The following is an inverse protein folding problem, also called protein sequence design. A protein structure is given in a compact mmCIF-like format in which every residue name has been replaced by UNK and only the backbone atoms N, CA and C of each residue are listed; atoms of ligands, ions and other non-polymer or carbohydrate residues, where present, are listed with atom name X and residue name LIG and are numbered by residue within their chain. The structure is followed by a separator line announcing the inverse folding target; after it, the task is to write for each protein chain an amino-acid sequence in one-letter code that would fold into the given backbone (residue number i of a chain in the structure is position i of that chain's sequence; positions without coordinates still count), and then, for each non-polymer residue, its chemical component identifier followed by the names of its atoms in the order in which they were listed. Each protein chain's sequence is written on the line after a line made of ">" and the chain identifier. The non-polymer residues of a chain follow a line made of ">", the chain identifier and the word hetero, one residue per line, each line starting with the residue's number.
data_IF_167459283292
#
_entry.id   IF_167459283292
#
_cell.length_a   1.000
_cell.length_b   1.000
_cell.length_c   1.000
_cell.angle_alpha   90.00
_cell.angle_beta   90.00
_cell.angle_gamma   90.00
#
_symmetry.space_group_name_H-M   'P 1'
#
loop_
_entity.id
_entity.type
_entity.pdbx_description
1 polymer ?
#
# COMPACT_ATOMS: atom_id res chain seq x y z
N UNK A 1 -20.76 3.23 8.29
CA UNK A 1 -20.59 2.52 6.76
C UNK A 1 -20.91 1.48 6.62
N UNK A 2 -22.09 0.75 6.45
CA UNK A 2 -22.77 -0.14 6.04
C UNK A 2 -21.35 -1.22 4.99
N UNK A 3 -22.03 -2.84 5.10
CA UNK A 3 -21.25 -3.60 4.43
C UNK A 3 -21.07 -3.31 2.99
N UNK A 4 -22.51 -2.91 2.43
CA UNK A 4 -21.66 -2.56 0.71
C UNK A 4 -21.50 -1.66 0.49
N UNK A 5 -21.64 -0.24 1.07
CA UNK A 5 -20.51 0.33 1.10
C UNK A 5 -18.95 0.84 1.03
N UNK A 6 -18.47 -0.08 2.28
CA UNK A 6 -16.99 -0.80 2.71
C UNK A 6 -16.73 -1.41 1.16
N UNK A 7 -17.62 -2.48 0.81
CA UNK A 7 -16.91 -3.24 -0.74
C UNK A 7 -16.93 -3.20 -1.70
N UNK A 8 -17.79 -1.78 -1.98
CA UNK A 8 -17.75 -0.73 -3.10
C UNK A 8 -16.41 -0.14 -2.99
N UNK A 9 -15.93 0.79 -2.10
CA UNK A 9 -15.02 1.10 -1.69
C UNK A 9 -13.28 0.39 -1.55
N UNK A 10 -13.51 -0.71 -1.06
CA UNK A 10 -12.67 -1.64 -1.40
C UNK A 10 -12.50 -2.21 -2.96
N UNK A 11 -13.31 -2.32 -3.27
CA UNK A 11 -13.20 -2.75 -4.55
C UNK A 11 -12.71 -1.83 -5.45
N UNK A 12 -13.56 -0.49 -5.31
CA UNK A 12 -12.29 0.48 -6.20
C UNK A 12 -10.93 0.77 -5.63
N UNK A 13 -10.45 0.55 -4.15
CA UNK A 13 -9.00 0.49 -4.08
C UNK A 13 -8.16 -0.66 -4.80
N UNK A 14 -8.93 -1.51 -4.90
CA UNK A 14 -8.31 -2.77 -5.89
C UNK A 14 -7.98 -2.20 -7.37
N UNK A 15 -8.85 -1.91 -8.06
CA UNK A 15 -9.16 -1.67 -9.45
C UNK A 15 -8.01 -0.44 -9.61
N UNK A 16 -7.99 0.56 -8.58
CA UNK A 16 -6.81 1.51 -8.71
C UNK A 16 -5.16 1.02 -8.57
N UNK A 17 -5.50 -0.33 -8.03
CA UNK A 17 -3.70 -1.02 -7.99
C UNK A 17 -3.88 -1.09 -6.06
N UNK A 18 -4.67 -1.21 -5.10
CA UNK A 18 -4.68 -1.29 -4.26
C UNK A 18 -3.38 -2.95 -3.78
N UNK A 19 -3.15 -3.77 -4.57
CA UNK A 19 -2.65 -5.11 -4.07
C UNK A 19 -1.76 -5.31 -5.09
N UNK A 20 -1.37 -4.82 -6.14
CA UNK A 20 -0.18 -5.03 -7.35
C UNK A 20 0.98 -4.81 -6.87
N UNK A 21 2.32 -5.52 -6.74
CA UNK A 21 3.58 -5.41 -6.86
C UNK A 21 3.25 -4.40 -8.55
N UNK A 22 3.85 -3.05 -7.82
CA UNK A 22 4.09 -2.38 -8.46
C UNK A 22 4.58 -2.57 -10.21
N UNK A 23 3.73 -2.79 -11.40
CA UNK A 23 4.04 -1.83 -12.64
C UNK A 23 3.14 -0.23 -12.40
N UNK A 24 5.09 0.21 -12.20
CA UNK A 24 4.75 1.81 -12.52
C UNK A 24 3.96 1.30 -14.37
N UNK A 25 3.02 2.24 -14.61
CA UNK A 25 2.21 2.73 -15.97
C UNK A 25 2.69 4.10 -16.12
N UNK A 26 4.12 4.16 -16.70
CA UNK A 26 4.05 5.68 -16.91
C UNK A 26 3.40 6.29 -17.96
N UNK A 27 2.56 7.03 -18.36
CA UNK A 27 2.09 7.60 -19.62
C UNK A 27 2.59 8.60 -20.34
N UNK A 28 3.93 7.44 -21.30
CA UNK A 28 4.31 8.20 -21.78
C UNK A 28 5.58 6.65 -22.94
N UNK A 29 5.45 6.67 -23.86
CA UNK A 29 6.58 6.19 -24.68
C UNK A 29 7.19 4.78 -24.18
N UNK A 30 6.64 4.03 -25.25
CA UNK A 30 6.66 2.20 -25.18
C UNK A 30 7.95 1.90 -24.87
N UNK A 31 9.00 2.04 -24.86
CA UNK A 31 10.32 1.66 -24.65
C UNK A 31 11.18 2.18 -23.53
N UNK A 32 10.60 2.69 -22.36
CA UNK A 32 11.33 2.99 -21.36
C UNK A 32 10.48 2.25 -19.99
N UNK A 33 9.81 1.36 -20.29
CA UNK A 33 8.37 0.67 -20.05
C UNK A 33 8.52 -0.58 -19.02
N UNK A 34 9.42 -1.00 -18.61
CA UNK A 34 9.37 -1.84 -17.53
C UNK A 34 10.53 -2.38 -16.40
N UNK A 35 9.98 -1.25 -15.76
CA UNK A 35 10.71 -1.66 -14.20
C UNK A 35 9.86 -0.97 -13.31
N UNK A 36 9.48 -2.30 -12.43
CA UNK A 36 8.10 -2.61 -11.72
C UNK A 36 9.45 -1.61 -10.18
N UNK A 37 8.19 -1.25 -9.45
CA UNK A 37 8.76 -1.06 -8.03
C UNK A 37 9.73 -1.53 -7.24
N UNK A 38 9.32 -3.07 -7.60
CA UNK A 38 9.88 -4.05 -6.72
C UNK A 38 11.39 -4.02 -7.33
N UNK A 39 11.81 -3.57 -9.07
CA UNK A 39 13.11 -3.49 -9.58
C UNK A 39 13.41 -2.51 -8.81
N UNK A 40 12.35 -0.98 -8.92
CA UNK A 40 13.22 0.26 -7.95
C UNK A 40 13.64 0.03 -6.81
N UNK A 41 13.16 -0.49 -5.76
CA UNK A 41 12.86 -1.01 -4.72
C UNK A 41 14.42 -1.69 -4.65
N UNK A 42 14.02 -2.64 -5.06
CA UNK A 42 15.28 -3.74 -5.16
C UNK A 42 17.04 -2.94 -6.13
N UNK A 43 16.89 -2.15 -6.60
CA UNK A 43 17.82 -1.25 -7.18
C UNK A 43 17.85 -0.30 -6.32
N UNK A 44 17.33 -0.07 -5.82
CA UNK A 44 17.74 1.24 -3.90
C UNK A 44 18.17 0.03 -2.86
N UNK A 45 18.01 -0.71 -2.85
CA UNK A 45 18.55 -1.63 -1.73
C UNK A 45 19.90 -2.55 -2.36
N UNK A 46 20.03 -2.92 -3.41
CA UNK A 46 21.08 -3.34 -3.92
C UNK A 46 22.59 -2.32 -4.35
N UNK A 47 21.91 -1.34 -4.57
CA UNK A 47 22.91 0.00 -4.69
C UNK A 47 23.41 0.18 -2.94
N UNK A 48 22.09 0.34 -2.08
CA UNK A 48 23.11 0.42 -0.88
C UNK A 48 23.80 -0.34 -0.13
N UNK A 49 23.38 -1.97 -0.28
CA UNK A 49 24.11 -2.94 0.03
C UNK A 49 25.28 -3.21 -0.41
N UNK A 50 25.48 -3.57 -1.69
CA UNK A 50 26.24 -4.23 -2.22
C UNK A 50 27.14 -3.34 -3.26
N UNK A 51 27.43 -2.09 -3.00
CA UNK A 51 28.27 -1.36 -3.62
C UNK A 51 28.39 -1.77 -5.38
N UNK A 52 27.34 -2.29 -5.71
CA UNK A 52 27.58 -2.03 -7.56
C UNK A 52 26.48 -1.62 -8.00
N UNK A 53 27.29 -0.18 -8.31
CA UNK A 53 26.54 0.63 -9.11
C UNK A 53 26.06 0.17 -10.27
N UNK A 54 24.78 -0.22 -10.94
CA UNK A 54 24.12 -0.10 -12.43
C UNK A 54 23.92 1.32 -12.39
N UNK A 55 24.83 1.89 -13.36
CA UNK A 55 24.99 3.04 -13.88
C UNK A 55 23.28 3.63 -13.61
N UNK A 56 23.55 4.44 -12.58
CA UNK A 56 22.56 5.51 -12.37
C UNK A 56 22.56 6.33 -13.32
N UNK A 57 21.71 7.10 -14.46
CA UNK A 57 21.81 8.22 -14.24
C UNK A 57 22.39 9.24 -13.34
N UNK A 58 23.97 9.86 -12.98
CA UNK A 58 24.26 10.12 -12.06
C UNK A 58 23.41 11.29 -11.63
N UNK A 59 23.18 12.02 -12.71
CA UNK A 59 22.16 13.81 -12.49
C UNK A 59 20.41 13.25 -11.95
N UNK A 60 20.49 11.92 -11.55
CA UNK A 60 19.20 11.60 -10.66
C UNK A 60 19.03 11.17 -9.12
N UNK A 61 20.86 11.19 -8.90
CA UNK A 61 21.08 10.72 -7.42
C UNK A 61 21.02 11.86 -6.65
N UNK A 62 21.18 12.91 -7.60
CA UNK A 62 21.52 14.71 -6.43
C UNK A 62 19.67 14.69 -6.05
N UNK A 63 18.86 14.28 -7.18
CA UNK A 63 17.96 14.86 -6.93
C UNK A 63 16.93 13.76 -5.90
N UNK A 64 17.18 12.54 -6.02
CA UNK A 64 17.30 11.40 -5.22
C UNK A 64 17.28 11.92 -3.32
N UNK A 65 18.78 12.31 -3.24
CA UNK A 65 19.20 12.68 -1.99
C UNK A 65 18.45 13.72 -1.48
N UNK A 66 17.86 14.82 -2.32
CA UNK A 66 17.01 15.81 -1.67
C UNK A 66 15.67 15.02 -1.60
N UNK A 67 14.83 14.49 -2.38
CA UNK A 67 13.80 14.14 -1.71
C UNK A 67 13.87 13.07 -0.95
N UNK A 68 14.77 12.39 -0.34
CA UNK A 68 15.30 11.18 1.06
C UNK A 68 15.40 12.13 2.07
N UNK A 69 15.69 13.40 1.80
CA UNK A 69 16.08 14.28 2.97
C UNK A 69 14.76 14.74 3.44
N UNK A 70 14.08 15.36 2.78
CA UNK A 70 12.70 16.26 2.59
C UNK A 70 11.74 14.79 3.56
N UNK A 71 11.75 13.62 3.08
CA UNK A 71 10.89 12.73 3.35
C UNK A 71 11.18 12.46 5.00
N UNK A 72 12.72 12.37 5.42
CA UNK A 72 12.88 12.10 6.88
C UNK A 72 13.10 13.18 7.77
N UNK A 73 12.66 14.46 6.84
CA UNK A 73 12.29 15.93 7.85
C UNK A 73 10.81 16.12 8.18
N UNK A 74 9.86 15.34 8.08
CA UNK A 74 8.69 15.00 8.02
C UNK A 74 8.73 14.10 9.30
N UNK A 75 8.51 14.63 10.09
CA UNK A 75 8.21 13.60 11.93
C UNK A 75 6.42 12.95 11.32
N UNK A 76 6.66 11.92 11.82
CA UNK A 76 5.41 11.19 11.67
C UNK A 76 4.77 11.27 13.27
N UNK A 77 5.85 10.52 13.77
CA UNK A 77 5.85 10.15 15.16
C UNK A 77 7.12 10.07 16.36
N UNK A 78 7.21 10.78 17.05
CA UNK A 78 9.27 11.34 17.78
C UNK A 78 10.08 11.35 16.34
N UNK A 79 10.41 10.29 16.36
CA UNK A 79 12.02 10.42 15.58
C UNK A 79 11.64 9.66 14.22
N UNK A 80 10.36 9.02 14.55
CA UNK A 80 9.90 8.00 13.10
C UNK A 80 9.29 9.17 11.92
N UNK A 81 10.23 9.78 10.82
CA UNK A 81 9.89 10.16 9.53
C UNK A 81 8.95 9.49 8.52
N UNK A 82 8.67 10.18 7.70
CA UNK A 82 8.08 9.63 6.69
C UNK A 82 8.93 8.75 5.66
N UNK A 83 9.68 9.26 5.45
CA UNK A 83 10.90 7.70 5.30
C UNK A 83 11.01 6.30 5.25
N UNK A 84 11.19 6.64 6.62
CA UNK A 84 10.84 5.16 7.23
C UNK A 84 9.81 4.40 7.56
N UNK A 85 8.84 5.56 7.45
CA UNK A 85 7.19 4.67 7.27
C UNK A 85 7.60 4.11 6.12
N UNK A 86 8.10 4.96 4.68
CA UNK A 86 8.07 4.26 3.45
C UNK A 86 8.70 2.87 3.45
N UNK A 87 9.65 2.93 4.16
CA UNK A 87 10.76 1.49 4.28
C UNK A 87 9.92 0.62 4.79
N UNK A 88 8.83 0.62 5.84
CA UNK A 88 8.52 -0.35 6.68
C UNK A 88 7.52 -1.45 5.55
N UNK A 89 7.50 -2.82 6.51
CA UNK A 89 6.20 -3.39 5.76
C UNK A 89 4.77 -2.82 6.23
N UNK A 90 3.69 -3.01 5.25
CA UNK A 90 2.12 -2.57 5.81
C UNK A 90 1.73 -2.83 7.11
N UNK A 91 2.58 -3.73 7.93
CA UNK A 91 2.17 -4.20 9.09
C UNK A 91 2.58 -3.90 10.17
N UNK A 92 3.83 -3.11 10.25
CA UNK A 92 4.77 -2.29 10.76
C UNK A 92 4.67 -0.65 10.50
N UNK A 93 4.17 0.02 9.45
CA UNK A 93 3.27 0.83 9.19
C UNK A 93 2.32 1.25 9.82
N UNK A 94 1.25 0.10 9.68
CA UNK A 94 0.12 -0.12 9.76
C UNK A 94 -0.21 0.15 11.97
N UNK A 95 1.21 -0.53 12.31
CA UNK A 95 1.17 -0.64 13.91
C UNK A 95 0.95 0.98 14.47
N UNK A 96 2.32 1.75 13.87
CA UNK A 96 2.72 3.16 14.34
C UNK A 96 0.93 3.42 13.81
N UNK A 97 0.47 3.42 12.41
CA UNK A 97 -0.05 4.96 12.22
C UNK A 97 -1.73 4.82 12.60
N UNK A 98 -2.13 3.25 13.18
CA UNK A 98 -3.39 2.93 13.47
C UNK A 98 -4.00 3.28 14.42
N UNK A 99 -2.95 4.03 15.43
CA UNK A 99 -3.29 4.71 16.93
C UNK A 99 -3.20 6.25 16.78
N UNK A 100 -2.64 7.06 15.78
CA UNK A 100 -2.90 8.32 15.25
C UNK A 100 -4.01 8.79 15.13
N UNK A 101 -4.41 9.92 16.12
CA UNK A 101 -5.61 10.36 15.92
C UNK A 101 -5.77 11.80 14.51
N UNK A 102 -6.61 11.51 13.92
CA UNK A 102 -6.88 12.77 12.54
C UNK A 102 -5.41 12.86 11.52
N UNK A 103 -4.74 11.70 11.78
CA UNK A 103 -3.68 11.49 11.20
C UNK A 103 -4.25 12.00 8.91
N UNK A 104 -3.28 12.38 9.14
CA UNK A 104 -2.96 13.03 7.35
C UNK A 104 -1.78 13.21 6.45
N UNK A 105 -1.50 13.02 5.75
CA UNK A 105 -0.41 13.09 4.50
C UNK A 105 -0.12 14.56 4.72
N UNK A 106 0.92 14.98 5.57
CA UNK A 106 1.63 16.11 5.63
C UNK A 106 1.65 16.27 3.66
N UNK A 107 1.36 18.04 3.90
CA UNK A 107 1.77 18.60 2.52
C UNK A 107 2.87 18.26 1.98
N UNK A 108 3.77 17.82 1.03
CA UNK A 108 4.70 17.54 0.43
C UNK A 108 4.80 19.02 -0.27
N UNK A 109 5.99 19.65 -0.60
CA UNK A 109 6.20 20.95 -1.40
C UNK A 109 5.90 20.84 -2.72
N UNK A 110 5.83 21.74 -3.28
CA UNK A 110 5.87 21.80 -4.93
C UNK A 110 7.07 21.52 -5.44
N UNK A 111 8.13 21.35 -4.66
CA UNK A 111 9.21 21.03 -4.90
C UNK A 111 9.24 18.98 -4.88
N UNK A 112 8.40 18.96 -4.79
CA UNK A 112 8.72 17.25 -4.25
C UNK A 112 8.13 16.39 -5.74
N UNK A 113 8.84 15.52 -6.06
CA UNK A 113 8.81 14.75 -7.54
C UNK A 113 7.46 14.52 -7.75
N UNK A 114 7.02 14.17 -8.79
CA UNK A 114 5.06 14.12 -8.55
C UNK A 114 5.03 12.74 -8.52
N UNK A 115 6.45 11.94 -9.10
CA UNK A 115 6.17 10.33 -8.68
C UNK A 115 6.67 10.14 -7.33
N UNK A 116 7.85 10.67 -6.52
CA UNK A 116 7.81 10.65 -5.05
C UNK A 116 6.67 10.74 -4.37
N UNK A 117 5.59 12.00 -4.99
CA UNK A 117 4.15 11.97 -4.08
C UNK A 117 3.34 10.81 -4.43
N UNK A 118 3.34 10.60 -5.89
CA UNK A 118 2.56 9.33 -5.63
C UNK A 118 2.86 7.87 -5.51
N UNK A 119 4.33 7.48 -4.84
CA UNK A 119 5.01 6.64 -4.34
C UNK A 119 4.32 6.67 -2.93
N UNK A 120 5.02 7.50 -2.33
CA UNK A 120 4.14 8.08 -0.98
C UNK A 120 2.79 7.98 -0.45
N UNK A 121 2.08 8.67 -1.33
CA UNK A 121 0.50 8.41 -0.65
C UNK A 121 -0.08 7.07 -1.38
N UNK A 122 0.62 6.26 -2.21
CA UNK A 122 0.02 4.53 -2.63
C UNK A 122 0.73 4.00 -1.27
N UNK A 123 1.87 3.81 -1.24
CA UNK A 123 2.10 3.44 -0.06
C UNK A 123 1.21 3.50 1.56
N UNK A 124 1.76 4.98 1.90
CA UNK A 124 0.37 5.19 2.72
C UNK A 124 -1.45 4.62 2.79
N UNK A 125 -1.67 4.95 1.36
CA UNK A 125 -3.19 4.18 1.40
C UNK A 125 -3.20 2.70 1.41
N UNK A 126 -2.44 1.96 1.41
CA UNK A 126 -2.12 0.18 1.28
C UNK A 126 -1.90 -0.16 2.83
N UNK A 127 -0.84 1.00 3.75
CA UNK A 127 -1.14 0.78 4.95
C UNK A 127 -2.47 1.13 5.84
N UNK A 128 -3.26 1.95 5.10
CA UNK A 128 -4.10 2.42 5.86
C UNK A 128 -5.51 1.73 5.41
N UNK A 129 -5.09 0.80 4.09
CA UNK A 129 -6.51 0.08 3.88
C UNK A 129 -6.71 -1.08 4.59
N UNK A 130 -5.49 -1.51 5.47
CA UNK A 130 -5.95 -2.74 6.28
C UNK A 130 -6.96 -2.67 7.66
N UNK A 131 -7.11 -1.37 8.35
CA UNK A 131 -8.47 -1.23 8.96
C UNK A 131 -9.93 -1.62 8.30
N UNK A 132 -10.10 -1.12 7.22
CA UNK A 132 -11.16 -1.23 6.22
C UNK A 132 -11.68 -3.02 5.77
N UNK A 133 -9.92 -3.25 5.28
CA UNK A 133 -10.68 -4.81 5.14
C UNK A 133 -10.30 -5.66 6.32
N UNK A 134 -9.76 -5.07 7.41
CA UNK A 134 -9.77 -6.24 8.73
C UNK A 134 -11.58 -5.57 9.65
N UNK A 135 -12.19 -4.27 9.02
CA UNK A 135 -13.66 -4.03 9.11
C UNK A 135 -14.46 -5.44 8.21
N UNK A 136 -14.36 -4.96 6.67
CA UNK A 136 -15.06 -5.99 6.01
C UNK A 136 -14.98 -7.46 6.37
N UNK A 137 -14.04 -7.93 6.90
CA UNK A 137 -13.91 -9.42 6.95
C UNK A 137 -14.64 -9.53 8.32
N UNK A 138 -14.33 -8.86 9.41
CA UNK A 138 -15.25 -8.97 10.78
C UNK A 138 -16.92 -8.98 10.16
N UNK A 139 -17.30 -7.88 9.16
CA UNK A 139 -18.82 -7.90 8.52
C UNK A 139 -19.39 -8.75 8.05
N UNK A 140 -17.75 -9.42 7.06
CA UNK A 140 -18.48 -10.88 6.62
C UNK A 140 -18.28 -12.25 6.99
N UNK A 141 -17.97 -11.88 8.46
CA UNK A 141 -18.08 -12.64 9.19
C UNK A 141 -19.56 -12.89 10.09
N UNK A 142 -20.41 -11.81 10.41
CA UNK A 142 -21.48 -11.44 10.32
C UNK A 142 -22.51 -12.40 9.14
N UNK A 143 -22.27 -12.38 8.07
CA UNK A 143 -23.49 -12.85 6.95
C UNK A 143 -24.00 -14.23 6.97
N UNK A 144 -24.59 -14.47 6.48
CA UNK A 144 -25.42 -15.80 6.26
C UNK A 144 -24.42 -16.65 5.99
N UNK A 145 -23.31 -16.66 5.35
CA UNK A 145 -22.56 -17.15 4.53
C UNK A 145 -21.18 -17.83 5.24
N UNK A 146 -21.16 -16.81 6.37
CA UNK A 146 -20.01 -17.82 7.23
C UNK A 146 -20.11 -18.29 8.34
N UNK A 147 -21.60 -18.29 8.80
CA UNK A 147 -22.49 -18.39 10.01
C UNK A 147 -21.71 -18.94 11.49
N UNK A 148 -20.57 -18.02 11.37
CA UNK A 148 -19.82 -17.93 12.65
C UNK A 148 -20.80 -18.00 14.26
N UNK A 149 -22.06 -17.11 14.22
CA UNK A 149 -22.48 -17.23 15.05
C UNK A 149 -21.84 -16.29 16.52
N UNK A 150 -20.47 -15.51 16.16
CA UNK A 150 -19.81 -15.38 17.39
C UNK A 150 -20.67 -13.53 17.52
N UNK A 151 -20.16 -13.03 18.26
CA UNK A 151 -20.38 -11.51 18.60
C UNK A 151 -19.68 -10.86 17.98
N UNK A 152 -19.89 -9.67 17.47
CA UNK A 152 -19.46 -8.87 16.60
C UNK A 152 -17.87 -8.69 16.58
N UNK A 153 -17.75 -8.19 17.94
CA UNK A 153 -16.68 -8.21 19.14
C UNK A 153 -15.22 -8.65 18.50
N UNK A 154 -16.08 -10.57 18.63
CA UNK A 154 -15.57 -11.36 18.33
C UNK A 154 -14.70 -11.59 17.00
N UNK A 155 -15.66 -11.31 16.35
CA UNK A 155 -15.25 -11.05 14.52
C UNK A 155 -14.21 -10.11 14.57
N UNK A 156 -14.34 -9.12 14.42
CA UNK A 156 -13.63 -8.09 14.95
C UNK A 156 -12.12 -8.44 15.64
N UNK A 157 -11.67 -9.04 16.80
CA UNK A 157 -10.48 -9.58 17.20
C UNK A 157 -10.22 -10.30 16.48
N UNK A 158 -10.60 -11.31 15.69
CA UNK A 158 -10.11 -12.55 14.94
C UNK A 158 -9.86 -11.72 13.41
N UNK A 159 -10.41 -11.12 12.72
CA UNK A 159 -10.07 -10.35 11.64
C UNK A 159 -8.70 -9.18 11.59
N UNK A 160 -8.68 -8.64 13.19
CA UNK A 160 -7.75 -7.81 13.15
C UNK A 160 -5.85 -8.88 13.76
N UNK A 161 -6.50 -10.63 13.72
CA UNK A 161 -5.09 -11.32 13.79
C UNK A 161 -4.74 -12.05 12.36
N UNK A 162 -5.79 -11.88 11.14
CA UNK A 162 -5.56 -12.07 10.17
C UNK A 162 -4.43 -11.44 9.32
N UNK A 163 -3.57 -12.11 8.63
CA UNK A 163 -2.28 -11.67 8.19
C UNK A 163 -2.89 -11.12 6.62
N UNK A 164 -2.05 -9.57 6.18
CA UNK A 164 -2.99 -8.76 4.88
C UNK A 164 -3.25 -9.71 3.64
N UNK A 165 -2.28 -10.33 3.81
CA UNK A 165 -2.68 -11.64 2.16
C UNK A 165 -4.10 -12.17 2.25
N UNK A 166 -4.46 -12.61 3.65
CA UNK A 166 -5.38 -13.20 3.76
C UNK A 166 -6.70 -12.30 3.78
N UNK A 167 -6.72 -11.49 3.93
CA UNK A 167 -7.36 -10.15 4.04
C UNK A 167 -8.05 -9.81 2.75
N UNK A 168 -7.24 -9.73 1.86
CA UNK A 168 -7.04 -9.36 0.52
C UNK A 168 -7.78 -10.85 0.01
N UNK A 169 -7.21 -11.78 -0.24
CA UNK A 169 -7.78 -13.41 -0.50
C UNK A 169 -9.42 -13.49 -0.11
N UNK A 170 -9.84 -12.73 1.15
CA UNK A 170 -10.91 -13.05 1.31
C UNK A 170 -11.87 -11.63 0.58
N UNK A 171 -11.59 -10.47 0.13
CA UNK A 171 -12.04 -9.26 -0.13
C UNK A 171 -12.13 -9.87 -1.91
N UNK A 172 -11.27 -10.79 -2.24
CA UNK A 172 -11.14 -11.31 -3.76
C UNK A 172 -12.29 -12.06 -4.33
N UNK A 173 -12.73 -13.16 -3.25
CA UNK A 173 -13.49 -13.96 -3.18
C UNK A 173 -15.22 -13.42 -3.38
N UNK A 174 -14.87 -12.25 -2.57
CA UNK A 174 -16.13 -11.68 -2.81
C UNK A 174 -16.22 -10.58 -4.10
N UNK A 175 -15.21 -10.33 -4.70
CA UNK A 175 -15.17 -10.23 -6.42
C UNK A 175 -16.71 -10.61 -7.34
N UNK A 176 -16.68 -10.22 -8.11
CA UNK A 176 -17.44 -11.14 -9.42
C UNK A 176 -16.77 -10.90 -10.71
N UNK A 177 -17.22 -11.72 -11.52
CA UNK A 177 -16.26 -12.09 -12.29
C UNK A 177 -15.12 -10.53 -13.31
N UNK A 178 -16.67 -9.98 -13.21
CA UNK A 178 -16.43 -8.40 -13.93
C UNK A 178 -15.32 -7.66 -13.30
N UNK A 179 -15.71 -7.45 -11.88
CA UNK A 179 -14.72 -6.41 -11.06
C UNK A 179 -13.21 -7.53 -10.71
N UNK A 180 -12.88 -8.66 -11.38
CA UNK A 180 -11.36 -9.21 -11.21
C UNK A 180 -11.26 -8.63 -12.39
N UNK A 181 -11.78 -8.60 -13.70
CA UNK A 181 -10.88 -8.40 -14.84
C UNK A 181 -10.36 -7.44 -14.88
N UNK A 182 -10.81 -6.13 -14.36
CA UNK A 182 -10.57 -5.19 -14.50
C UNK A 182 -9.14 -4.89 -13.63
N UNK A 183 -8.71 -5.89 -12.67
CA UNK A 183 -7.62 -5.71 -11.53
C UNK A 183 -6.49 -6.68 -12.49
N UNK A 184 -5.21 -6.09 -12.64
CA UNK A 184 -3.75 -6.76 -13.35
C UNK A 184 -3.63 -7.99 -12.12
N UNK A 185 -3.84 -9.43 -13.11
CA UNK A 185 -2.43 -10.73 -12.48
C UNK A 185 -2.08 -10.28 -12.00
N UNK A 186 -0.81 -9.80 -10.99
CA UNK A 186 0.46 -10.37 -10.39
C UNK A 186 0.67 -12.03 -10.52
N UNK A 187 1.39 -12.29 -11.90
CA UNK A 187 1.91 -13.20 -11.54
C UNK A 187 3.02 -13.74 -10.88
N UNK A 188 2.04 -14.23 -9.37
CA UNK A 188 2.97 -14.90 -8.25
C UNK A 188 2.40 -14.80 -6.88
N UNK A 189 0.93 -13.94 -6.97
CA UNK A 189 0.73 -14.03 -5.66
C UNK A 189 -1.13 -13.97 -5.10
N UNK A 190 -1.13 -15.45 -5.71
CA UNK A 190 -2.40 -16.04 -5.11
C UNK A 190 -2.18 -17.70 -4.37
#
# INVERSE_FOLDING_TARGET
>A
MDFDARLKMLKCWMKAGGDGIDYFIPVGTEEMLKVTYWEIINHLYISEKLDIYYRPFPELLDEWEIQVAKLNDIKIKGDISLYQICRMSYDEGYSILKNMKNWRVPPLDHHTDGRVLLIVKRHLANILIRPHLELFVADLFMTDRCKLNLPYAVCRIVAEKIILEDLFQRLWEEMDAEDRAGIPQSSGCF
#
